data_IF_615354454319
#
_entry.id   IF_615354454319
#
_cell.length_a   1.000
_cell.length_b   1.000
_cell.length_c   1.000
_cell.angle_alpha   90.00
_cell.angle_beta   90.00
_cell.angle_gamma   90.00
#
_symmetry.space_group_name_H-M   'P 1'
#
loop_
_entity.id
_entity.type
_entity.pdbx_description
1 polymer ?
#
# COMPACT_ATOMS: atom_id res chain seq x y z
N UNK A 1 8.91 14.91 -12.47
CA UNK A 1 6.88 14.76 -12.00
C UNK A 1 7.08 14.37 -10.66
N UNK A 2 6.24 14.29 -9.57
CA UNK A 2 6.08 14.14 -8.46
C UNK A 2 4.76 12.98 -8.67
N UNK A 3 4.94 12.08 -8.05
CA UNK A 3 4.30 10.82 -7.98
C UNK A 3 4.11 10.35 -6.82
N UNK A 4 2.86 10.61 -6.34
CA UNK A 4 2.45 9.92 -4.58
C UNK A 4 1.66 8.74 -4.72
N UNK A 5 2.33 7.52 -4.17
CA UNK A 5 1.59 6.59 -4.19
C UNK A 5 1.84 5.92 -2.98
N UNK A 6 0.30 5.13 -2.72
CA UNK A 6 -0.18 4.45 -1.74
C UNK A 6 -1.15 3.05 -2.11
N UNK A 7 -0.86 1.97 -1.13
CA UNK A 7 -2.14 0.77 -1.93
C UNK A 7 -2.62 0.26 -0.43
N UNK A 8 -3.86 -0.07 -1.36
CA UNK A 8 -4.29 -1.56 -0.39
C UNK A 8 -4.54 -3.11 -0.55
N UNK A 9 -4.24 -3.83 0.15
CA UNK A 9 -3.99 -5.01 0.01
C UNK A 9 -4.88 -6.05 0.69
N UNK A 10 -4.99 -7.10 0.09
CA UNK A 10 -6.49 -8.15 0.32
C UNK A 10 -5.52 -9.78 0.56
N UNK A 11 -5.96 -10.29 1.22
CA UNK A 11 -5.41 -12.13 1.22
C UNK A 11 -5.66 -12.45 0.15
N UNK A 12 -5.40 -13.60 -0.47
CA UNK A 12 -5.21 -14.36 -1.33
C UNK A 12 -6.90 -14.51 -1.81
N UNK A 13 -7.91 -14.30 -2.88
CA UNK A 13 -8.95 -14.78 -2.85
C UNK A 13 -9.39 -16.11 -3.78
N UNK A 14 -8.45 -16.27 -3.90
CA UNK A 14 -8.44 -18.00 -4.18
C UNK A 14 -8.87 -18.91 -3.42
N UNK A 15 -9.38 -20.12 -3.82
CA UNK A 15 -9.38 -21.73 -3.17
C UNK A 15 -8.03 -21.95 -2.70
N UNK A 16 -6.97 -21.75 -3.55
CA UNK A 16 -5.85 -22.07 -3.75
C UNK A 16 -4.97 -21.39 -2.22
N UNK A 17 -5.25 -20.00 -2.57
CA UNK A 17 -4.32 -18.90 -1.19
C UNK A 17 -5.54 -19.42 0.09
N UNK A 18 -6.68 -19.99 0.20
CA UNK A 18 -7.24 -20.34 1.53
C UNK A 18 -6.67 -21.58 1.75
N UNK A 19 -6.35 -23.02 1.18
CA UNK A 19 -5.90 -24.31 1.21
C UNK A 19 -3.78 -24.24 1.35
N UNK A 20 -3.21 -22.81 1.53
CA UNK A 20 -2.18 -22.51 1.55
C UNK A 20 -2.01 -22.34 3.26
N UNK A 21 -3.20 -21.13 3.63
CA UNK A 21 -3.42 -20.87 4.99
C UNK A 21 -3.62 -21.89 5.75
N UNK A 22 -4.35 -22.82 5.50
CA UNK A 22 -4.74 -24.08 6.35
C UNK A 22 -3.46 -24.89 6.69
N UNK A 23 -2.56 -25.49 5.70
CA UNK A 23 -1.68 -26.12 5.81
C UNK A 23 -0.10 -25.53 6.51
N UNK A 24 -0.52 -24.10 6.56
CA UNK A 24 0.32 -23.23 7.12
C UNK A 24 0.26 -23.08 8.97
N UNK A 25 -0.84 -22.94 9.04
CA UNK A 25 -1.89 -23.29 10.20
C UNK A 25 -1.63 -24.72 11.27
N UNK A 26 -1.07 -24.26 12.29
CA UNK A 26 -0.46 -25.51 13.07
C UNK A 26 -0.78 -25.00 14.59
N UNK A 27 -1.68 -26.12 15.78
CA UNK A 27 -1.53 -26.07 17.32
C UNK A 27 -0.63 -25.12 17.77
N UNK A 28 -0.91 -24.80 18.89
CA UNK A 28 0.02 -23.91 19.48
C UNK A 28 1.40 -25.10 19.85
N UNK A 29 2.63 -24.58 20.04
CA UNK A 29 4.26 -25.96 20.30
C UNK A 29 3.99 -26.36 21.75
N UNK A 30 3.34 -25.81 22.46
CA UNK A 30 3.24 -25.83 23.64
C UNK A 30 2.08 -27.22 23.82
N UNK A 31 1.55 -27.43 23.07
CA UNK A 31 0.47 -28.75 22.85
C UNK A 31 0.43 -29.77 21.91
N UNK A 32 1.16 -30.88 22.52
CA UNK A 32 2.14 -32.26 21.82
C UNK A 32 1.32 -33.48 21.84
N UNK A 33 0.32 -33.37 22.94
CA UNK A 33 -0.84 -34.42 22.55
C UNK A 33 -1.65 -34.99 21.88
N UNK A 34 -1.52 -36.08 21.22
CA UNK A 34 -2.51 -35.98 20.20
C UNK A 34 -3.93 -35.83 19.88
N UNK A 35 -4.43 -36.33 20.91
CA UNK A 35 -5.85 -35.53 21.72
C UNK A 35 -6.35 -34.50 21.87
N UNK A 36 -5.14 -33.57 22.35
CA UNK A 36 -5.04 -31.92 22.25
C UNK A 36 -4.74 -31.48 21.53
N UNK A 37 -4.25 -31.63 20.44
CA UNK A 37 -4.14 -31.17 19.08
C UNK A 37 -5.62 -31.59 18.13
N UNK A 38 -6.47 -32.71 18.67
CA UNK A 38 -7.55 -32.74 17.56
C UNK A 38 -8.50 -31.84 18.34
N UNK A 39 -8.68 -31.56 19.40
CA UNK A 39 -9.51 -30.88 20.17
C UNK A 39 -9.37 -29.42 19.95
N UNK A 40 -7.41 -29.10 20.07
CA UNK A 40 -7.29 -27.45 19.60
C UNK A 40 -8.49 -27.27 18.13
N UNK A 41 -8.08 -28.25 17.05
CA UNK A 41 -8.23 -28.10 15.40
C UNK A 41 -10.19 -28.20 15.90
N UNK A 42 -10.38 -28.52 16.44
CA UNK A 42 -12.71 -28.58 16.24
C UNK A 42 -12.66 -27.38 16.98
N UNK A 43 -11.56 -26.81 17.70
CA UNK A 43 -12.39 -25.91 18.91
C UNK A 43 -11.78 -24.22 18.13
N UNK A 44 -10.32 -24.40 17.63
CA UNK A 44 -9.81 -23.19 17.05
C UNK A 44 -9.32 -23.05 15.92
N UNK A 45 -9.34 -24.32 15.25
CA UNK A 45 -8.64 -24.71 13.86
C UNK A 45 -9.37 -23.59 12.88
N UNK A 46 -10.54 -23.58 12.21
CA UNK A 46 -10.84 -22.92 11.87
C UNK A 46 -10.85 -21.06 12.06
N UNK A 47 -10.56 -20.59 13.41
CA UNK A 47 -10.26 -19.21 13.00
C UNK A 47 -9.10 -18.99 13.20
N UNK A 48 -7.65 -19.54 13.24
CA UNK A 48 -6.55 -19.92 13.12
C UNK A 48 -6.30 -19.89 11.72
N UNK A 49 -6.95 -20.59 11.38
CA UNK A 49 -6.59 -21.09 9.75
C UNK A 49 -7.03 -19.57 8.85
N UNK A 50 -8.62 -18.62 8.96
CA UNK A 50 -9.04 -17.72 8.37
C UNK A 50 -8.21 -16.17 9.29
N UNK A 51 -7.26 -16.65 10.39
CA UNK A 51 -6.57 -15.65 10.80
C UNK A 51 -4.72 -15.65 9.63
N UNK A 52 -5.07 -16.62 10.06
CA UNK A 52 -3.89 -17.00 8.68
C UNK A 52 -3.97 -16.94 7.64
N UNK A 53 -4.81 -16.62 6.91
CA UNK A 53 -5.59 -16.22 5.25
C UNK A 53 -5.55 -14.92 5.48
N UNK A 54 -5.54 -14.12 6.58
CA UNK A 54 -5.72 -12.47 6.58
C UNK A 54 -4.35 -11.86 6.30
N UNK A 55 -3.61 -12.58 7.40
CA UNK A 55 -2.01 -12.60 7.23
C UNK A 55 -1.23 -12.33 5.61
N UNK A 56 -1.80 -13.13 5.02
CA UNK A 56 -1.55 -12.85 3.37
C UNK A 56 -1.79 -11.39 2.68
N UNK A 57 -2.78 -10.70 2.98
CA UNK A 57 -2.46 -9.10 2.96
C UNK A 57 -1.55 -8.29 3.10
N UNK A 58 -0.43 -9.02 3.77
CA UNK A 58 0.89 -8.39 3.77
C UNK A 58 2.21 -9.41 3.43
N UNK A 59 1.87 -10.28 2.97
CA UNK A 59 2.80 -11.07 1.56
C UNK A 59 2.57 -10.76 0.10
N UNK A 60 3.35 -10.37 -0.53
CA UNK A 60 2.95 -10.61 -1.72
C UNK A 60 3.15 -11.52 -2.58
N UNK A 61 3.84 -12.12 -2.58
CA UNK A 61 3.43 -14.02 -2.83
C UNK A 61 1.92 -14.36 -2.81
N UNK A 62 0.93 -14.10 -2.12
CA UNK A 62 0.29 -14.80 -1.67
C UNK A 62 -1.12 -13.78 -1.89
N UNK A 63 -1.00 -12.61 -0.94
CA UNK A 63 -1.78 -11.54 -1.28
C UNK A 63 -2.69 -11.01 -2.53
N UNK A 64 -3.27 -10.23 -2.73
CA UNK A 64 -4.08 -9.37 -4.24
C UNK A 64 -3.74 -7.71 -3.57
N UNK A 65 -3.76 -7.00 -4.77
CA UNK A 65 -4.23 -5.81 -4.47
C UNK A 65 -5.64 -5.16 -5.10
N UNK A 66 -6.26 -4.35 -3.99
CA UNK A 66 -7.96 -3.81 -4.13
C UNK A 66 -7.42 -2.53 -4.64
N UNK A 67 -6.78 -1.49 -4.19
CA UNK A 67 -6.63 -0.37 -4.02
C UNK A 67 -5.27 0.17 -4.55
N UNK A 68 -5.31 1.54 -5.40
CA UNK A 68 -3.88 2.05 -5.78
C UNK A 68 -4.31 3.52 -5.79
N UNK A 69 -3.81 4.43 -4.71
CA UNK A 69 -4.24 5.33 -4.26
C UNK A 69 -3.05 6.72 -5.01
N UNK A 70 -2.87 7.54 -5.73
CA UNK A 70 -1.93 8.00 -6.83
C UNK A 70 -2.53 10.15 -6.87
N UNK A 71 -1.62 10.53 -6.13
CA UNK A 71 -1.50 12.13 -6.54
C UNK A 71 -0.49 12.89 -7.30
N UNK A 72 -0.76 13.03 -8.31
CA UNK A 72 0.57 14.02 -9.33
C UNK A 72 0.86 15.26 -8.97
N UNK A 73 1.99 15.99 -9.11
CA UNK A 73 2.17 17.23 -8.13
C UNK A 73 2.14 17.58 -7.08
N UNK A 74 2.19 18.68 -7.01
CA UNK A 74 2.07 19.46 -5.88
C UNK A 74 0.99 19.61 -4.88
N UNK A 75 0.06 20.02 -6.19
CA UNK A 75 -1.36 20.56 -5.79
C UNK A 75 -2.37 19.50 -6.60
N UNK A 76 -2.28 18.81 -7.21
CA UNK A 76 -2.94 17.85 -8.00
C UNK A 76 -3.59 16.88 -6.78
N UNK A 77 -5.04 16.49 -7.58
CA UNK A 77 -5.85 16.43 -6.22
C UNK A 77 -5.72 14.69 -6.30
N UNK A 78 -5.66 14.07 -5.29
CA UNK A 78 -5.51 12.40 -5.22
C UNK A 78 -6.62 11.55 -5.57
N UNK A 79 -6.29 10.68 -6.08
CA UNK A 79 -7.70 9.58 -7.26
C UNK A 79 -7.15 8.18 -6.38
N UNK A 80 -8.12 7.27 -6.12
CA UNK A 80 -7.89 6.01 -5.76
C UNK A 80 -8.51 5.51 -6.80
N UNK A 81 -7.98 4.22 -7.48
CA UNK A 81 -8.80 3.21 -8.75
C UNK A 81 -8.76 1.96 -7.23
N UNK A 82 -9.92 1.72 -7.16
CA UNK A 82 -10.64 0.38 -6.03
C UNK A 82 -11.32 -0.26 -6.89
N UNK A 83 -10.39 -2.23 -6.96
CA UNK A 83 -11.06 -2.71 -7.88
C UNK A 83 -12.57 -3.14 -7.13
N UNK A 84 -13.14 -3.84 -7.83
CA UNK A 84 -14.42 -4.37 -7.82
C UNK A 84 -14.65 -5.76 -7.29
N UNK A 85 -15.44 -6.42 -6.71
CA UNK A 85 -15.65 -7.77 -6.46
C UNK A 85 -16.30 -8.64 -7.28
N UNK A 86 -16.38 -8.36 -8.95
CA UNK A 86 -16.65 -9.20 -10.44
C UNK A 86 -15.04 -8.91 -10.95
N UNK A 87 -13.88 -7.89 -9.89
CA UNK A 87 -13.18 -7.68 -11.36
C UNK A 87 -11.98 -8.69 -11.02
N UNK A 88 -11.24 -9.17 -11.89
CA UNK A 88 -9.51 -9.30 -11.45
C UNK A 88 -8.36 -9.20 -11.59
N UNK A 89 -7.97 -8.86 -10.17
CA UNK A 89 -6.66 -8.46 -10.14
C UNK A 89 -5.47 -7.87 -11.28
N UNK A 90 -6.45 -8.31 -12.63
CA UNK A 90 -5.23 -8.38 -13.26
C UNK A 90 -6.16 -7.15 -14.26
N UNK A 91 -7.26 -6.89 -14.28
CA UNK A 91 -8.05 -6.27 -15.15
C UNK A 91 -7.93 -4.99 -14.14
N UNK A 92 -8.13 -4.96 -12.58
CA UNK A 92 -7.66 -3.81 -12.23
C UNK A 92 -6.43 -3.01 -12.54
N UNK A 93 -5.04 -3.87 -12.05
CA UNK A 93 -4.40 -3.54 -12.14
C UNK A 93 -3.78 -2.71 -13.61
N UNK A 94 -4.27 -3.04 -14.67
CA UNK A 94 -3.91 -2.50 -15.82
C UNK A 94 -5.08 -1.24 -15.94
N UNK A 95 -6.48 -1.03 -15.51
CA UNK A 95 -6.92 0.64 -15.26
C UNK A 95 -6.26 1.03 -14.46
N UNK A 96 -5.68 0.63 -13.20
CA UNK A 96 -5.40 1.51 -12.43
C UNK A 96 -3.84 2.07 -12.75
N UNK A 97 -2.72 1.10 -13.68
CA UNK A 97 -1.47 1.74 -14.13
C UNK A 97 -2.15 2.54 -15.40
N UNK A 98 -2.51 1.98 -16.31
CA UNK A 98 -2.94 3.55 -17.35
C UNK A 98 -4.00 4.89 -16.26
N UNK A 99 -4.38 4.44 -15.57
CA UNK A 99 -4.88 6.27 -15.01
C UNK A 99 -3.53 7.18 -14.24
N UNK A 100 -3.10 6.06 -13.51
CA UNK A 100 -1.75 6.68 -13.28
C UNK A 100 -1.08 7.58 -14.39
N UNK A 101 -0.06 6.34 -15.62
CA UNK A 101 0.50 6.03 -16.97
C UNK A 101 -0.24 7.88 -17.69
N UNK A 102 -2.07 7.88 -17.61
CA UNK A 102 -2.01 8.98 -18.01
C UNK A 102 -2.30 10.35 -17.13
N UNK A 103 -2.09 10.48 -16.02
CA UNK A 103 -2.35 11.83 -14.90
C UNK A 103 -0.65 11.82 -15.46
N UNK A 104 0.29 11.20 -15.51
CA UNK A 104 1.63 11.58 -15.68
C UNK A 104 1.92 12.20 -16.89
N UNK A 105 1.34 11.81 -18.03
CA UNK A 105 1.65 12.26 -19.98
C UNK A 105 1.49 13.79 -19.81
N UNK A 106 0.73 14.58 -18.62
CA UNK A 106 0.10 15.90 -18.95
C UNK A 106 0.89 16.85 -17.48
N UNK A 107 1.56 16.27 -16.66
CA UNK A 107 1.92 16.89 -15.61
C UNK A 107 3.24 17.75 -15.92
N UNK A 108 3.82 18.45 -14.49
CA UNK A 108 4.51 19.89 -14.84
C UNK A 108 5.68 19.22 -14.37
N UNK A 109 6.91 19.42 -14.33
CA UNK A 109 8.09 18.71 -13.79
C UNK A 109 8.15 19.26 -12.61
N UNK A 110 8.62 18.64 -11.21
CA UNK A 110 8.53 19.17 -9.83
C UNK A 110 9.35 19.91 -9.41
N UNK A 111 10.59 19.65 -9.88
CA UNK A 111 12.04 20.18 -9.61
C UNK A 111 12.69 20.80 -11.24
N UNK A 112 13.32 21.92 -11.45
CA UNK A 112 14.25 22.78 -12.21
C UNK A 112 15.03 21.88 -12.32
N UNK A 113 15.83 21.83 -11.66
CA UNK A 113 16.96 20.71 -11.25
C UNK A 113 16.97 19.15 -11.29
N UNK A 114 15.29 18.44 -11.68
CA UNK A 114 15.46 17.37 -11.61
C UNK A 114 15.01 17.06 -13.39
N UNK A 115 15.80 16.13 -13.70
CA UNK A 115 14.95 15.98 -15.19
C UNK A 115 13.53 15.32 -15.72
N UNK A 116 13.20 15.24 -17.00
CA UNK A 116 11.72 14.89 -16.97
C UNK A 116 11.56 13.42 -16.48
N UNK A 117 12.20 12.56 -15.48
CA UNK A 117 11.81 11.44 -14.86
C UNK A 117 10.42 11.99 -13.57
N UNK A 118 9.73 10.80 -13.37
CA UNK A 118 8.88 10.68 -12.22
C UNK A 118 9.92 10.67 -11.66
N UNK A 119 9.43 11.04 -10.10
CA UNK A 119 9.88 11.15 -8.63
C UNK A 119 8.76 10.82 -8.18
N UNK A 120 8.62 9.09 -7.57
CA UNK A 120 7.65 8.16 -6.56
C UNK A 120 7.96 8.70 -5.57
N UNK A 121 7.08 8.46 -4.74
CA UNK A 121 6.83 8.70 -2.97
C UNK A 121 5.56 8.17 -2.56
N UNK A 122 6.04 7.67 -1.25
CA UNK A 122 5.28 6.67 -0.41
C UNK A 122 5.46 6.65 0.93
N UNK A 123 4.79 5.84 1.91
CA UNK A 123 4.96 6.35 3.26
C UNK A 123 5.26 4.57 3.56
N UNK A 124 5.74 3.63 2.67
CA UNK A 124 6.65 2.68 3.17
C UNK A 124 7.15 2.27 1.76
N UNK A 125 8.08 2.71 1.79
CA UNK A 125 8.83 1.89 -0.01
C UNK A 125 9.23 0.74 -0.11
N UNK A 126 9.62 -0.10 1.24
CA UNK A 126 9.93 -1.29 1.52
C UNK A 126 8.78 -2.50 1.64
N UNK A 127 7.06 -1.56 1.67
CA UNK A 127 5.78 -2.58 0.65
C UNK A 127 5.71 -1.95 0.15
N UNK A 128 5.08 -0.46 -0.21
CA UNK A 128 4.25 -0.46 -1.23
C UNK A 128 4.79 -1.04 -2.82
N UNK A 129 6.54 -0.83 -3.31
CA UNK A 129 6.93 -0.82 -4.29
C UNK A 129 7.08 -2.23 -4.72
N UNK A 130 7.50 -2.96 -3.65
CA UNK A 130 7.75 -4.58 -3.77
C UNK A 130 6.32 -5.56 -3.73
N UNK A 131 5.37 -5.09 -3.28
CA UNK A 131 4.14 -5.62 -3.28
C UNK A 131 3.54 -5.08 -4.28
N UNK A 132 3.61 -4.13 -5.21
CA UNK A 132 2.88 -3.40 -6.49
C UNK A 132 3.55 -4.51 -7.61
N UNK A 133 4.97 -4.71 -7.47
CA UNK A 133 5.84 -5.32 -8.56
C UNK A 133 5.33 -6.83 -8.63
N UNK A 134 5.52 -7.37 -7.31
CA UNK A 134 5.08 -8.73 -7.28
C UNK A 134 3.54 -9.21 -7.92
N UNK A 135 2.88 -8.44 -7.61
CA UNK A 135 1.40 -8.52 -8.11
C UNK A 135 1.49 -8.08 -9.79
N UNK A 136 2.34 -7.33 -10.18
CA UNK A 136 2.38 -6.93 -11.50
C UNK A 136 2.62 -8.18 -12.29
N UNK A 137 4.02 -8.77 -11.68
CA UNK A 137 4.71 -10.28 -12.01
C UNK A 137 3.57 -11.53 -11.92
N UNK A 138 3.20 -11.63 -11.01
CA UNK A 138 1.83 -12.48 -10.96
C UNK A 138 1.12 -12.67 -11.96
N UNK A 139 0.43 -11.57 -12.25
CA UNK A 139 -0.18 -10.97 -13.29
C UNK A 139 -0.15 -11.35 -14.55
N UNK A 140 1.41 -11.23 -14.58
CA UNK A 140 1.92 -10.50 -16.49
C UNK A 140 1.69 -9.52 -16.80
N UNK A 141 1.91 -8.67 -16.19
CA UNK A 141 1.58 -7.15 -16.27
C UNK A 141 3.78 -6.75 -16.13
N UNK A 142 3.67 -6.01 -17.10
CA UNK A 142 5.08 -5.15 -16.66
C UNK A 142 5.19 -4.21 -15.62
N UNK A 143 6.02 -3.62 -14.85
CA UNK A 143 6.28 -2.75 -13.77
C UNK A 143 5.75 -1.16 -14.60
N UNK A 144 5.43 -0.60 -14.33
CA UNK A 144 5.22 0.86 -15.06
C UNK A 144 7.21 1.28 -14.88
N UNK A 145 7.42 2.01 -15.51
CA UNK A 145 8.85 2.96 -16.10
C UNK A 145 8.98 3.70 -14.63
N UNK A 146 7.88 4.05 -14.29
CA UNK A 146 8.13 4.99 -12.65
C UNK A 146 8.54 4.61 -11.20
N UNK A 147 7.90 3.21 -11.43
CA UNK A 147 8.19 2.22 -9.95
C UNK A 147 9.77 1.93 -9.87
N UNK A 148 10.52 2.32 -8.82
CA UNK A 148 11.70 2.21 -8.74
C UNK A 148 12.04 0.68 -8.49
N UNK A 149 13.20 0.34 -9.15
CA UNK A 149 13.91 -0.79 -9.20
C UNK A 149 14.70 -1.12 -8.30
N UNK A 150 15.21 -2.56 -7.96
CA UNK A 150 15.80 -3.06 -6.96
C UNK A 150 17.26 -2.06 -6.76
N UNK A 151 17.62 -1.24 -7.56
CA UNK A 151 19.08 -0.96 -7.42
C UNK A 151 18.57 0.73 -7.24
N UNK A 152 17.50 1.32 -6.89
CA UNK A 152 17.16 2.16 -6.85
C UNK A 152 17.55 3.24 -5.22
N UNK A 153 17.85 4.17 -5.21
CA UNK A 153 18.19 4.54 -3.70
C UNK A 153 17.35 5.57 -3.20
N UNK A 154 16.73 5.39 -2.41
CA UNK A 154 15.94 6.48 -1.58
C UNK A 154 16.51 8.03 -1.34
N UNK A 155 15.63 8.29 -1.69
CA UNK A 155 16.50 9.99 -1.88
C UNK A 155 16.98 10.53 -3.29
N UNK A 156 17.50 9.71 -3.81
CA UNK A 156 17.75 9.77 -5.33
C UNK A 156 16.52 9.75 -6.51
N UNK A 157 16.35 8.45 -6.15
CA UNK A 157 15.36 7.69 -7.30
C UNK A 157 14.44 7.92 -7.01
N UNK A 158 13.98 7.86 -5.53
CA UNK A 158 12.68 8.06 -4.61
C UNK A 158 12.32 8.38 -3.49
N UNK A 159 11.44 8.91 -2.89
CA UNK A 159 10.96 8.98 -1.39
C UNK A 159 10.43 8.03 -0.53
N UNK A 160 10.75 7.70 0.59
CA UNK A 160 10.13 7.31 1.45
C UNK A 160 9.48 8.28 2.79
N UNK A 161 8.50 9.06 2.59
CA UNK A 161 8.52 9.40 4.21
C UNK A 161 8.44 9.02 5.24
N UNK A 162 8.42 7.90 5.60
CA UNK A 162 8.62 6.80 6.66
C UNK A 162 10.04 6.96 7.44
N UNK A 163 10.72 6.58 6.39
CA UNK A 163 12.21 6.20 6.20
C UNK A 163 12.92 7.39 6.24
N UNK A 164 12.64 8.82 5.65
CA UNK A 164 12.96 10.30 5.27
C UNK A 164 12.94 10.71 7.24
N UNK A 165 11.98 10.59 7.78
CA UNK A 165 11.90 10.97 8.94
C UNK A 165 12.40 10.23 10.24
N UNK A 166 12.72 9.15 10.10
CA UNK A 166 12.68 8.41 10.83
C UNK A 166 14.05 7.56 11.10
N UNK A 167 14.50 7.84 9.58
CA UNK A 167 16.34 7.39 9.65
C UNK A 167 15.70 5.49 9.33
N UNK A 168 17.55 5.41 8.37
CA UNK A 168 17.32 4.12 8.20
C UNK A 168 17.20 3.20 9.23
N UNK A 169 16.66 2.16 9.50
CA UNK A 169 15.61 0.86 10.21
C UNK A 169 15.08 1.76 11.00
N UNK A 170 14.47 2.53 11.11
CA UNK A 170 13.47 3.59 12.48
C UNK A 170 11.90 3.31 11.52
N UNK A 171 10.76 3.46 12.39
CA UNK A 171 9.52 3.59 11.77
C UNK A 171 8.81 4.38 12.71
N UNK A 172 7.91 5.18 11.91
CA UNK A 172 6.99 6.35 12.14
C UNK A 172 5.61 5.44 11.35
N UNK A 173 4.70 5.96 12.15
CA UNK A 173 3.39 5.85 11.21
C UNK A 173 2.91 7.31 10.71
N UNK A 174 2.39 7.28 9.42
CA UNK A 174 1.48 8.44 9.06
C UNK A 174 0.83 9.15 9.89
N UNK A 175 -0.25 8.81 10.84
CA UNK A 175 -0.90 9.45 11.90
C UNK A 175 0.07 10.03 12.81
N UNK A 176 1.26 9.66 13.30
CA UNK A 176 2.11 9.94 14.30
C UNK A 176 3.19 11.00 13.29
N UNK A 177 3.39 11.06 12.11
CA UNK A 177 4.05 11.90 11.14
C UNK A 177 3.22 13.49 11.39
N UNK A 178 2.21 12.81 10.82
CA UNK A 178 1.25 13.64 10.58
C UNK A 178 0.99 14.90 11.64
N UNK A 179 0.58 13.95 13.14
CA UNK A 179 0.67 14.65 14.54
C UNK A 179 1.93 15.46 14.88
N UNK A 180 3.13 15.06 14.21
CA UNK A 180 4.21 15.87 14.69
C UNK A 180 4.66 16.99 13.79
N UNK A 181 3.89 16.85 12.68
CA UNK A 181 4.10 17.93 11.28
C UNK A 181 2.60 19.00 11.71
N UNK A 182 2.09 19.04 12.75
CA UNK A 182 0.66 19.33 12.76
C UNK A 182 -0.81 19.58 11.66
N UNK A 183 -0.31 18.50 10.77
CA UNK A 183 -1.51 18.37 10.07
C UNK A 183 -2.71 16.98 10.95
N UNK A 184 -3.79 17.38 10.26
CA UNK A 184 -5.21 16.24 10.72
C UNK A 184 -4.55 14.60 10.55
N UNK A 185 -5.17 13.94 11.25
CA UNK A 185 -4.58 12.31 11.19
C UNK A 185 -5.87 12.00 9.96
N UNK A 186 -5.01 11.52 8.92
CA UNK A 186 -5.86 10.99 7.70
C UNK A 186 -6.71 9.78 8.29
N UNK A 187 -6.43 9.25 9.37
CA UNK A 187 -7.50 8.24 9.74
C UNK A 187 -8.98 8.68 9.81
N UNK A 188 -8.91 10.45 10.43
CA UNK A 188 -10.63 10.41 10.45
C UNK A 188 -11.29 10.39 9.55
N UNK A 189 -10.52 9.74 8.62
CA UNK A 189 -11.51 9.25 7.09
C UNK A 189 -11.41 8.03 7.11
N UNK A 190 -11.27 7.05 8.17
CA UNK A 190 -11.52 5.24 7.91
C UNK A 190 -9.79 4.61 8.39
N UNK A 191 -9.94 3.79 8.55
CA UNK A 191 -8.98 3.08 9.42
C UNK A 191 -8.41 1.59 8.06
N UNK A 192 -7.11 1.32 8.21
CA UNK A 192 -6.88 0.24 6.86
C UNK A 192 -7.14 -1.20 7.94
N UNK A 193 -7.62 -1.38 8.98
CA UNK A 193 -8.04 -2.50 9.41
C UNK A 193 -8.94 -3.17 9.31
N UNK A 194 -9.80 -2.76 8.17
CA UNK A 194 -11.35 -2.85 7.53
C UNK A 194 -11.13 -3.27 5.92
N UNK A 195 -9.74 -3.13 5.52
CA UNK A 195 -9.49 -3.12 4.15
C UNK A 195 -10.78 -4.81 3.16
N UNK A 196 -10.22 -5.43 4.50
CA UNK A 196 -11.47 -6.49 3.08
C UNK A 196 -12.88 -6.71 3.92
N UNK A 197 -13.23 -6.12 4.45
CA UNK A 197 -14.37 -6.03 5.05
C UNK A 197 -14.94 -4.90 4.23
N UNK A 198 -14.39 -3.56 4.20
CA UNK A 198 -15.05 -2.33 3.17
C UNK A 198 -14.97 -3.26 1.74
N UNK A 199 -13.69 -3.96 1.03
CA UNK A 199 -14.20 -4.37 0.21
C UNK A 199 -14.90 -5.23 -0.44
N UNK A 200 -15.50 -6.45 0.54
CA UNK A 200 -16.45 -7.22 0.31
C UNK A 200 -17.65 -6.85 0.79
N UNK A 201 -17.84 -5.93 1.84
CA UNK A 201 -19.18 -5.52 1.51
C UNK A 201 -19.47 -4.03 0.85
N UNK A 202 -19.13 -4.00 -0.38
CA UNK A 202 -19.20 -3.33 -1.73
C UNK A 202 -18.97 -1.77 -1.20
N UNK A 203 -18.10 -1.62 -0.07
CA UNK A 203 -18.09 -0.16 0.27
C UNK A 203 -17.07 0.19 -0.33
N UNK A 204 -16.66 0.74 -2.02
CA UNK A 204 -15.77 0.67 -2.47
C UNK A 204 -15.17 2.37 -2.49
N UNK A 205 -16.00 3.50 -2.45
CA UNK A 205 -15.82 4.22 -2.13
C UNK A 205 -15.59 5.10 -0.67
N UNK A 206 -16.08 4.23 0.48
CA UNK A 206 -15.11 4.38 1.52
C UNK A 206 -13.52 3.83 1.88
N UNK A 207 -13.24 2.81 0.90
CA UNK A 207 -12.01 2.29 0.46
C UNK A 207 -11.03 3.18 -0.29
N UNK A 208 -11.77 4.13 -1.23
CA UNK A 208 -11.02 4.93 -2.25
C UNK A 208 -10.94 6.49 -1.23
N UNK A 209 -11.42 6.61 -0.66
CA UNK A 209 -11.51 7.83 0.64
C UNK A 209 -10.35 7.52 1.16
N UNK A 210 -10.38 6.95 2.36
CA UNK A 210 -9.39 6.29 2.87
C UNK A 210 -7.90 6.06 2.13
N UNK A 211 -8.01 5.72 1.24
CA UNK A 211 -6.46 5.61 0.85
C UNK A 211 -5.94 6.57 -0.46
N UNK A 212 -7.57 7.73 -0.41
CA UNK A 212 -7.05 8.99 -1.15
C UNK A 212 -6.09 9.56 0.45
N UNK A 213 -7.14 9.64 1.38
CA UNK A 213 -6.69 10.27 2.70
C UNK A 213 -4.94 10.18 2.75
N UNK A 214 -4.58 9.14 2.82
CA UNK A 214 -3.49 8.37 3.06
C UNK A 214 -1.94 8.95 2.05
N UNK A 215 -2.72 9.05 1.05
CA UNK A 215 -2.02 9.55 -0.17
C UNK A 215 -1.62 11.49 0.05
N UNK A 216 -2.36 11.78 0.25
CA UNK A 216 -2.85 13.54 0.60
C UNK A 216 -1.93 13.59 1.56
N UNK A 217 -1.90 13.30 2.71
CA UNK A 217 -1.42 13.13 3.88
C UNK A 217 0.23 12.74 3.73
N UNK A 218 0.24 11.78 2.85
CA UNK A 218 2.04 11.75 2.47
C UNK A 218 1.90 12.48 1.45
N UNK A 219 1.58 13.07 0.52
CA UNK A 219 1.97 14.47 -0.15
C UNK A 219 2.29 15.65 0.73
N UNK A 220 1.66 15.73 1.56
CA UNK A 220 1.38 16.88 2.59
C UNK A 220 2.83 16.87 3.21
N UNK A 221 3.20 15.76 3.91
CA UNK A 221 4.02 15.63 4.79
C UNK A 221 5.40 15.47 4.30
N UNK A 222 5.57 14.84 2.90
CA UNK A 222 6.66 15.23 1.45
C UNK A 222 6.92 16.62 1.38
N UNK A 223 6.28 17.02 1.33
CA UNK A 223 6.07 18.66 1.04
C UNK A 223 6.57 19.68 2.15
N UNK A 224 6.01 19.51 2.78
CA UNK A 224 6.76 20.12 4.09
C UNK A 224 8.40 19.60 4.50
N UNK A 225 8.34 18.35 4.60
CA UNK A 225 9.66 17.69 4.97
C UNK A 225 10.97 17.85 3.62
N UNK A 226 11.01 18.08 2.45
CA UNK A 226 11.50 18.31 1.53
C UNK A 226 11.63 20.38 1.52
N UNK A 227 10.87 20.80 2.26
CA UNK A 227 11.23 21.99 2.14
C UNK A 227 10.21 23.12 0.74
N UNK A 228 9.36 22.37 0.34
CA UNK A 228 8.61 23.17 -0.82
C UNK A 228 7.92 24.03 0.13
N UNK A 229 7.16 23.74 1.36
CA UNK A 229 6.02 24.25 2.23
C UNK A 229 6.56 24.61 3.68
N UNK A 230 8.08 25.79 3.40
CA UNK A 230 8.82 25.87 4.28
C UNK A 230 9.12 27.19 4.44
N UNK A 231 8.75 28.39 5.21
CA UNK A 231 9.33 29.82 5.07
C UNK A 231 11.11 29.39 5.12
N UNK A 232 11.52 30.44 4.15
CA UNK A 232 13.00 30.57 3.97
C UNK A 232 13.38 31.46 5.29
N UNK A 233 14.18 31.09 5.69
CA UNK A 233 14.88 32.13 7.12
C UNK A 233 16.03 32.69 6.63
N UNK A 234 16.16 34.21 6.60
CA UNK A 234 17.09 34.78 5.49
C UNK A 234 18.74 34.58 6.69
#
# INVERSE_FOLDING_TARGET
MLLVIDIETLPGQSDHARAIARAETKAPGNIKKAESIEAWWAEHGEAAVDEQWRKQALDPALGELCAIGFAIGEDGEADSIVRGLDETENAFLRRALAAINAALRDAPHWHPAMSEAVYPVCHSSSFDFPFLRARCWANRIRPPHWMPGPNDRQGRDFGDTMTWFAGYGGRVSLSKLCACLGLADPKEQGDGRDVLALWKDGQHEALAAYNRADVEATRTAWLIMTGADCEVLA
#
